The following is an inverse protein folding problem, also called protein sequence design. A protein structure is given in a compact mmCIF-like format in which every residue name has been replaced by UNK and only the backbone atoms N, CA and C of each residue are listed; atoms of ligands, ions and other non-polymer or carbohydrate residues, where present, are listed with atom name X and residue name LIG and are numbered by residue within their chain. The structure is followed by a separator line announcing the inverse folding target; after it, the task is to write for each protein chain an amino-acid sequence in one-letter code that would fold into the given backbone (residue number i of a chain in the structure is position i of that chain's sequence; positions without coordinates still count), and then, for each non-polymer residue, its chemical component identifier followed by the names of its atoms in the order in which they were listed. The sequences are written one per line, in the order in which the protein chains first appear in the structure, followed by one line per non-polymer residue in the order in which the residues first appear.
data_IF_960083529399
#
_entry.id   IF_960083529399
#
_cell.length_a   1.000
_cell.length_b   1.000
_cell.length_c   1.000
_cell.angle_alpha   90.00
_cell.angle_beta   90.00
_cell.angle_gamma   90.00
#
_symmetry.space_group_name_H-M   'P 1'
#
loop_
_entity.id
_entity.type
_entity.pdbx_description
1 polymer ?
#
# COMPACT_ATOMS: atom_id res chain seq x y z
N UNK A 1 -27.80 9.26 -24.08
CA UNK A 1 -26.54 8.74 -24.15
C UNK A 1 -26.01 9.06 -24.51
N UNK A 2 -24.81 9.32 -24.89
CA UNK A 2 -23.88 8.97 -26.23
C UNK A 2 -22.50 8.35 -25.91
N UNK A 3 -21.90 7.71 -26.75
CA UNK A 3 -20.93 6.78 -26.92
C UNK A 3 -19.98 6.85 -26.35
N UNK A 4 -19.53 8.00 -26.16
CA UNK A 4 -18.75 8.52 -24.94
C UNK A 4 -18.92 7.82 -23.14
N UNK A 5 -19.65 8.17 -23.46
CA UNK A 5 -20.56 7.72 -22.01
C UNK A 5 -20.33 6.04 -21.54
N UNK A 6 -20.83 5.56 -22.75
CA UNK A 6 -20.61 4.12 -22.84
C UNK A 6 -19.46 3.58 -22.70
N UNK A 7 -18.43 4.41 -23.34
CA UNK A 7 -16.79 3.44 -23.16
C UNK A 7 -16.58 3.93 -21.79
N UNK A 8 -16.46 5.38 -21.63
CA UNK A 8 -16.58 5.35 -20.08
C UNK A 8 -16.73 4.84 -19.01
N UNK A 9 -17.74 4.34 -18.79
CA UNK A 9 -18.42 3.31 -18.42
C UNK A 9 -18.10 1.94 -18.25
N UNK A 10 -17.59 1.77 -19.34
CA UNK A 10 -17.10 0.19 -19.60
C UNK A 10 -15.76 0.28 -19.11
N UNK A 11 -14.75 1.44 -19.52
CA UNK A 11 -13.71 1.82 -18.97
C UNK A 11 -13.68 1.76 -17.50
N UNK A 12 -14.05 2.17 -16.37
CA UNK A 12 -14.56 2.62 -14.99
C UNK A 12 -14.73 1.31 -14.61
N UNK A 13 -15.62 -0.11 -15.34
CA UNK A 13 -16.10 -0.60 -14.68
C UNK A 13 -14.77 -2.12 -14.76
N UNK A 14 -14.12 -2.21 -15.66
CA UNK A 14 -12.71 -2.52 -16.16
C UNK A 14 -11.90 -2.69 -15.01
N UNK A 15 -11.52 -1.42 -14.46
CA UNK A 15 -10.72 -1.05 -13.48
C UNK A 15 -11.59 -0.65 -12.06
N UNK A 16 -12.80 -1.92 -12.09
CA UNK A 16 -13.88 -1.65 -10.87
C UNK A 16 -13.60 -0.30 -9.81
N UNK A 17 -14.08 0.85 -10.79
CA UNK A 17 -14.09 2.43 -10.02
C UNK A 17 -15.65 2.75 -9.96
N UNK A 18 -16.79 2.01 -10.20
CA UNK A 18 -17.90 2.03 -10.14
C UNK A 18 -18.54 0.88 -9.57
N UNK A 19 -19.03 1.18 -8.00
CA UNK A 19 -19.64 -0.01 -7.31
C UNK A 19 -21.04 0.83 -6.64
N UNK A 20 -21.70 1.90 -6.68
CA UNK A 20 -22.55 2.84 -6.38
C UNK A 20 -22.54 3.44 -7.70
N UNK A 21 -24.17 3.70 -7.45
CA UNK A 21 -24.88 4.99 -8.29
C UNK A 21 -24.16 6.30 -8.57
N UNK A 22 -23.69 6.82 -7.03
CA UNK A 22 -23.24 7.82 -6.96
C UNK A 22 -21.34 7.82 -7.74
N UNK A 23 -20.81 6.80 -7.44
CA UNK A 23 -19.64 6.88 -8.07
C UNK A 23 -19.89 6.96 -9.82
N UNK A 24 -20.71 6.54 -10.48
CA UNK A 24 -21.09 6.16 -11.90
C UNK A 24 -21.44 7.67 -12.18
N UNK A 25 -22.33 8.73 -11.36
CA UNK A 25 -22.90 9.80 -11.82
C UNK A 25 -21.34 10.96 -11.29
N UNK A 26 -20.51 10.07 -10.60
CA UNK A 26 -18.93 11.30 -10.22
C UNK A 26 -18.52 10.76 -11.51
N UNK A 27 -18.10 9.58 -12.11
CA UNK A 27 -17.60 9.32 -12.68
C UNK A 27 -18.07 9.72 -14.46
N UNK A 28 -18.52 9.37 -14.24
CA UNK A 28 -20.22 9.88 -16.04
C UNK A 28 -20.36 10.98 -16.20
N UNK A 29 -20.79 11.41 -15.40
CA UNK A 29 -21.95 13.25 -15.49
C UNK A 29 -22.73 12.69 -16.29
N UNK A 30 -23.43 11.20 -16.11
CA UNK A 30 -24.44 11.19 -17.13
C UNK A 30 -25.73 11.52 -16.28
N UNK A 31 -26.86 12.23 -16.57
CA UNK A 31 -27.72 12.81 -15.88
C UNK A 31 -29.10 11.65 -15.46
N UNK A 32 -29.12 10.54 -16.15
CA UNK A 32 -29.95 9.65 -16.21
C UNK A 32 -29.19 8.57 -15.54
N UNK A 33 -28.82 8.97 -14.49
CA UNK A 33 -28.18 8.02 -13.10
C UNK A 33 -28.81 7.33 -12.29
N UNK A 34 -29.78 8.52 -11.66
CA UNK A 34 -30.89 8.48 -11.09
C UNK A 34 -32.58 7.46 -11.30
N UNK A 35 -32.31 7.64 -12.65
CA UNK A 35 -33.39 6.45 -13.73
C UNK A 35 -32.90 5.39 -14.23
N UNK A 36 -31.74 4.89 -14.61
CA UNK A 36 -30.95 3.77 -14.73
C UNK A 36 -30.09 3.25 -13.77
N UNK A 37 -29.20 3.74 -13.20
CA UNK A 37 -28.32 3.40 -12.59
C UNK A 37 -28.23 2.09 -11.80
N UNK A 38 -29.13 1.98 -10.62
CA UNK A 38 -28.96 0.63 -10.54
C UNK A 38 -29.08 -0.10 -11.36
N UNK A 39 -29.73 -0.49 -13.17
CA UNK A 39 -29.87 -1.37 -13.92
C UNK A 39 -28.29 -1.70 -14.00
N UNK A 40 -27.69 -0.48 -14.75
CA UNK A 40 -25.76 -0.40 -15.14
C UNK A 40 -25.27 -1.06 -13.47
N UNK A 41 -25.09 -0.27 -12.55
CA UNK A 41 -24.68 -1.23 -11.95
C UNK A 41 -24.58 -2.49 -11.46
N UNK A 42 -26.12 -3.50 -11.53
CA UNK A 42 -26.40 -4.66 -11.48
C UNK A 42 -25.62 -5.15 -13.14
N UNK A 43 -25.57 -4.63 -14.23
CA UNK A 43 -24.63 -5.60 -14.89
C UNK A 43 -23.37 -5.12 -15.36
N UNK A 44 -22.60 -4.08 -14.83
CA UNK A 44 -21.42 -4.42 -13.76
C UNK A 44 -21.02 -5.06 -13.04
N UNK A 45 -21.65 -5.56 -12.07
CA UNK A 45 -21.33 -6.23 -11.17
C UNK A 45 -21.35 -7.99 -12.18
N UNK A 46 -22.07 -8.30 -12.55
CA UNK A 46 -22.85 -9.37 -13.19
C UNK A 46 -21.14 -9.62 -14.25
N UNK A 47 -21.09 -8.40 -15.31
CA UNK A 47 -19.84 -8.85 -16.45
C UNK A 47 -18.45 -7.96 -15.85
N UNK A 48 -18.10 -7.49 -14.99
CA UNK A 48 -17.21 -7.03 -14.67
C UNK A 48 -16.42 -7.05 -12.96
N UNK A 49 -17.19 -8.13 -12.03
CA UNK A 49 -17.08 -8.99 -11.21
C UNK A 49 -15.80 -8.82 -10.72
N UNK A 50 -14.91 -8.95 -9.99
CA UNK A 50 -13.26 -8.97 -9.48
C UNK A 50 -13.60 -10.63 -9.48
N UNK A 51 -12.41 -10.95 -10.17
CA UNK A 51 -12.69 -12.58 -10.64
C UNK A 51 -11.97 -13.24 -9.24
N UNK A 52 -13.14 -13.90 -8.76
CA UNK A 52 -12.87 -14.74 -7.38
C UNK A 52 -11.52 -15.46 -7.57
N UNK A 53 -10.45 -14.51 -6.37
CA UNK A 53 -9.28 -14.82 -5.89
C UNK A 53 -9.13 -16.11 -5.98
N UNK A 54 -7.74 -16.88 -6.80
CA UNK A 54 -7.62 -18.52 -6.60
C UNK A 54 -7.32 -18.94 -5.57
N UNK A 55 -6.93 -18.40 -4.24
CA UNK A 55 -6.21 -18.79 -3.47
C UNK A 55 -7.80 -19.42 -2.91
N UNK A 56 -7.50 -20.55 -2.95
CA UNK A 56 -9.04 -21.45 -2.56
C UNK A 56 -8.07 -22.17 -1.66
N UNK A 57 -7.74 -22.47 -0.27
CA UNK A 57 -6.89 -23.20 0.60
C UNK A 57 -7.06 -24.58 0.48
N UNK A 58 -6.12 -24.99 -0.55
CA UNK A 58 -6.18 -26.32 -0.74
C UNK A 58 -5.00 -26.70 0.74
N UNK A 59 -5.64 -27.16 1.60
CA UNK A 59 -4.59 -27.51 2.74
C UNK A 59 -3.66 -28.17 1.97
N UNK A 60 -2.53 -27.95 2.16
CA UNK A 60 -1.27 -28.65 2.24
C UNK A 60 -1.79 -29.97 2.72
N UNK A 61 -1.67 -31.21 2.27
CA UNK A 61 -1.60 -33.00 3.02
C UNK A 61 -0.43 -32.16 3.73
N UNK A 62 -0.53 -32.66 5.49
CA UNK A 62 0.20 -32.75 6.21
C UNK A 62 1.16 -34.12 5.43
N UNK A 63 2.35 -34.01 5.23
CA UNK A 63 3.02 -35.44 5.17
C UNK A 63 3.45 -35.30 6.62
N UNK A 64 3.06 -37.04 7.15
CA UNK A 64 3.15 -37.27 8.50
C UNK A 64 5.06 -37.46 8.68
N UNK A 65 5.54 -36.61 9.34
CA UNK A 65 6.72 -37.12 10.45
C UNK A 65 6.34 -36.67 11.86
N UNK A 66 6.00 -37.68 12.29
CA UNK A 66 5.41 -37.63 13.91
C UNK A 66 6.80 -37.19 15.07
N UNK A 67 6.87 -35.76 15.58
CA UNK A 67 7.25 -36.19 17.29
C UNK A 67 6.51 -34.86 17.89
N UNK A 68 5.69 -34.68 18.58
CA UNK A 68 5.11 -34.25 20.02
C UNK A 68 5.00 -33.00 19.97
N UNK A 69 4.34 -32.43 20.44
CA UNK A 69 3.94 -31.01 21.80
C UNK A 69 4.68 -30.40 22.10
N UNK A 70 3.75 -28.97 21.70
CA UNK A 70 3.74 -27.72 22.55
C UNK A 70 2.70 -27.03 22.19
N UNK A 71 1.84 -26.48 23.01
CA UNK A 71 0.22 -25.79 22.71
C UNK A 71 1.12 -24.34 22.34
N UNK A 72 1.41 -23.28 21.40
CA UNK A 72 1.31 -22.12 21.30
C UNK A 72 0.32 -21.62 20.10
N UNK A 73 -0.28 -20.66 20.31
CA UNK A 73 -1.36 -19.87 19.21
C UNK A 73 0.25 -19.45 17.93
N UNK A 74 -0.81 -19.60 17.02
CA UNK A 74 0.08 -19.20 15.37
C UNK A 74 0.17 -17.41 15.39
N UNK A 75 1.05 -17.20 16.11
CA UNK A 75 1.82 -15.70 15.75
C UNK A 75 2.12 -15.77 14.69
N UNK A 76 1.97 -15.23 13.53
CA UNK A 76 2.55 -15.06 12.09
C UNK A 76 3.79 -14.36 12.48
N UNK A 77 5.38 -15.29 11.78
CA UNK A 77 6.15 -14.13 11.58
C UNK A 77 5.57 -13.36 10.00
N UNK A 78 5.24 -12.68 10.28
CA UNK A 78 5.67 -11.43 9.14
C UNK A 78 7.00 -11.29 9.23
N UNK A 79 7.54 -11.70 7.92
CA UNK A 79 9.12 -11.73 7.88
C UNK A 79 8.79 -10.51 6.77
N UNK A 80 8.44 -9.50 7.92
CA UNK A 80 9.02 -8.02 7.94
C UNK A 80 10.03 -8.17 6.82
N UNK A 81 10.27 -8.07 5.62
CA UNK A 81 11.06 -7.42 4.64
C UNK A 81 12.03 -5.48 5.24
N UNK A 82 12.74 -6.23 5.82
CA UNK A 82 12.91 -4.88 6.25
C UNK A 82 14.35 -4.07 5.14
N UNK A 83 13.30 -3.11 4.94
CA UNK A 83 13.68 -2.33 3.57
C UNK A 83 14.73 -1.44 4.24
N UNK A 84 15.52 -2.31 3.36
CA UNK A 84 17.45 -1.62 3.27
C UNK A 84 17.48 -0.41 2.24
N UNK A 85 17.81 1.57 2.70
CA UNK A 85 18.33 1.85 1.92
C UNK A 85 18.96 1.29 0.44
N UNK A 86 18.90 1.13 -0.81
CA UNK A 86 19.75 0.52 -1.82
C UNK A 86 21.03 1.53 -2.58
N UNK A 87 20.89 3.04 -1.47
CA UNK A 87 22.34 3.68 -1.60
C UNK A 87 23.01 3.77 -0.24
N UNK A 88 22.58 3.01 0.16
CA UNK A 88 23.79 2.85 1.96
C UNK A 88 23.55 1.82 2.38
N UNK A 89 22.71 0.60 1.73
CA UNK A 89 22.68 -0.34 2.65
C UNK A 89 21.66 -0.77 4.09
N UNK A 90 21.91 0.55 4.97
CA UNK A 90 21.15 0.88 6.15
C UNK A 90 19.36 0.63 5.85
N UNK A 91 18.99 -0.19 7.09
CA UNK A 91 17.88 0.01 7.71
C UNK A 91 17.19 1.37 8.37
N UNK A 92 15.97 1.80 7.84
CA UNK A 92 15.14 2.60 8.89
C UNK A 92 14.72 3.97 7.65
N UNK A 93 15.50 3.82 6.59
CA UNK A 93 15.25 4.75 5.35
C UNK A 93 15.32 4.06 4.19
N UNK A 94 14.85 4.59 3.14
CA UNK A 94 14.84 4.21 1.72
C UNK A 94 15.70 5.47 0.99
N UNK A 95 16.21 5.06 -0.31
CA UNK A 95 17.28 5.75 -1.22
C UNK A 95 16.75 6.92 -1.32
N UNK A 96 15.43 7.63 -1.19
CA UNK A 96 14.58 8.23 -1.52
C UNK A 96 14.20 9.40 -0.60
N UNK A 97 14.82 8.81 0.81
CA UNK A 97 14.52 9.68 1.87
C UNK A 97 15.75 10.59 1.89
N UNK A 98 15.56 12.13 2.06
CA UNK A 98 17.14 13.00 2.40
C UNK A 98 17.97 12.67 3.57
N UNK A 99 17.44 11.72 4.43
CA UNK A 99 17.82 11.29 5.58
C UNK A 99 19.22 10.17 5.34
N UNK A 100 18.98 9.96 3.73
CA UNK A 100 20.04 8.92 3.56
C UNK A 100 21.53 10.01 3.16
N UNK A 101 22.64 9.65 3.48
CA UNK A 101 23.93 10.30 3.46
C UNK A 101 24.68 10.05 1.63
N UNK A 102 24.19 9.33 1.37
CA UNK A 102 24.08 8.97 -0.34
C UNK A 102 22.86 9.47 -0.90
N UNK A 103 21.82 10.29 -0.67
CA UNK A 103 20.90 10.78 -1.14
C UNK A 103 21.82 12.16 -2.11
N UNK A 104 21.07 12.29 -3.49
CA UNK A 104 21.55 13.03 -4.60
C UNK A 104 21.73 14.45 -3.85
N UNK A 105 20.94 15.05 -3.06
CA UNK A 105 20.64 16.13 -2.59
C UNK A 105 21.84 16.91 -1.32
N UNK A 106 22.57 15.20 -0.70
CA UNK A 106 23.50 15.30 0.60
C UNK A 106 24.54 15.54 -0.11
N UNK A 107 24.99 14.70 -1.72
CA UNK A 107 26.13 14.41 -2.09
C UNK A 107 26.42 15.97 -2.83
N UNK A 108 25.31 16.80 -3.24
CA UNK A 108 25.35 17.81 -3.75
C UNK A 108 26.60 19.49 -2.83
N UNK A 109 26.32 19.14 -1.68
CA UNK A 109 26.96 20.15 -0.97
C UNK A 109 28.00 19.42 -0.54
N UNK A 110 28.81 19.05 -1.25
CA UNK A 110 30.79 18.69 -0.98
C UNK A 110 31.44 19.74 -1.65
N UNK A 111 30.89 20.27 -2.81
CA UNK A 111 31.39 21.46 -3.38
C UNK A 111 30.29 22.67 -3.02
N UNK A 112 31.43 23.11 -2.15
CA UNK A 112 31.07 25.06 -1.80
C UNK A 112 30.08 25.03 -0.78
N UNK A 113 30.46 25.77 0.62
CA UNK A 113 29.70 26.63 0.83
C UNK A 113 28.81 25.76 2.27
N UNK A 114 29.25 25.82 3.77
CA UNK A 114 28.54 25.53 4.76
C UNK A 114 27.11 25.67 4.96
N UNK A 115 26.50 24.85 5.14
CA UNK A 115 25.10 24.35 5.82
C UNK A 115 25.69 23.02 6.20
N UNK A 116 26.00 23.10 7.16
CA UNK A 116 26.07 21.68 8.14
C UNK A 116 24.50 21.05 8.36
N UNK A 117 24.35 20.15 7.69
CA UNK A 117 22.98 18.92 8.12
C UNK A 117 23.75 18.22 8.97
N UNK A 118 23.02 18.93 10.37
CA UNK A 118 23.57 18.29 11.44
C UNK A 118 22.76 16.81 11.78
N UNK A 119 23.67 15.54 11.54
CA UNK A 119 23.16 14.28 12.00
C UNK A 119 22.44 14.35 13.18
N UNK A 120 21.09 14.04 12.95
CA UNK A 120 19.95 13.62 14.13
C UNK A 120 20.51 12.41 15.09
N UNK A 121 21.34 12.78 15.93
CA UNK A 121 22.57 11.58 16.67
C UNK A 121 21.24 11.73 17.52
N UNK A 122 20.51 10.39 18.17
CA UNK A 122 20.09 10.37 19.16
C UNK A 122 20.85 10.37 20.29
N UNK A 123 20.71 11.68 21.04
CA UNK A 123 21.87 11.82 22.70
C UNK A 123 20.42 11.50 23.63
N UNK A 124 20.09 10.19 24.26
CA UNK A 124 19.54 9.78 25.19
C UNK A 124 20.64 10.61 26.37
N UNK A 125 20.19 11.52 26.56
CA UNK A 125 20.49 12.36 27.95
C UNK A 125 19.37 11.54 28.99
N UNK A 126 19.77 10.93 30.31
CA UNK A 126 18.24 10.60 31.07
C UNK A 126 19.11 12.16 32.20
N UNK A 127 18.01 12.69 32.37
CA UNK A 127 17.99 13.59 33.14
C UNK A 127 17.56 12.85 34.53
N UNK A 128 18.27 13.26 35.22
CA UNK A 128 18.78 12.33 36.92
C UNK A 128 17.62 13.62 37.54
N UNK A 129 16.55 13.37 37.92
CA UNK A 129 16.04 14.53 38.69
C UNK A 129 16.64 14.17 40.46
N UNK A 130 17.51 15.29 40.97
CA UNK A 130 17.85 15.07 42.12
C UNK A 130 16.32 15.42 43.34
N UNK A 131 16.18 14.57 43.80
CA UNK A 131 15.05 14.64 44.85
C UNK A 131 15.50 15.10 45.80
N UNK A 132 15.43 16.60 46.64
CA UNK A 132 14.37 16.67 47.95
C UNK A 132 14.84 18.39 47.72
#
# INVERSE_FOLDING_TARGET
MCNATVERIVDCAHHHKIQSILELKKETAWLDTDQFGNKVIYLIQRHAAPPASPFTCTPLRPTMSSTANTICLPEYPLAQRKNKCSACGKEGHNARNKICVNHPSCMATVADKENVCVPFNSLDTPMVYPNR
#
